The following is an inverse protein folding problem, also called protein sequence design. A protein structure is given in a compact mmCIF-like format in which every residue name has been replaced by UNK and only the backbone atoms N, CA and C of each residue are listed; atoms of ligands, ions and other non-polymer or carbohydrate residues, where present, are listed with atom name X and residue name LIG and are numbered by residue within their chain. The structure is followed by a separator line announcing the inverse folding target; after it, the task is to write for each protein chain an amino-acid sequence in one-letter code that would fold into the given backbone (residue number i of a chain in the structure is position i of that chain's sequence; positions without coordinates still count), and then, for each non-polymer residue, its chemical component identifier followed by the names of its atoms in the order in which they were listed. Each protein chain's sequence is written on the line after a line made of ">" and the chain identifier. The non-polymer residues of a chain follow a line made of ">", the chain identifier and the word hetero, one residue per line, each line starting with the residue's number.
data_IF_286289854832
#
_entry.id   IF_286289854832
#
_cell.length_a   1.000
_cell.length_b   1.000
_cell.length_c   1.000
_cell.angle_alpha   90.00
_cell.angle_beta   90.00
_cell.angle_gamma   90.00
#
_symmetry.space_group_name_H-M   'P 1'
#
loop_
_entity.id
_entity.type
_entity.pdbx_description
1 polymer ?
#
# COMPACT_ATOMS: atom_id res chain seq x y z
N UNK A 1 -46.05 -12.16 -16.75
CA UNK A 1 -44.63 -12.25 -16.69
C UNK A 1 -43.80 -11.93 -15.94
N UNK A 2 -42.99 -12.95 -14.81
CA UNK A 2 -42.44 -12.24 -13.44
C UNK A 2 -41.13 -11.60 -14.32
N UNK A 3 -40.47 -10.60 -13.40
CA UNK A 3 -39.28 -9.41 -14.30
C UNK A 3 -38.14 -10.22 -14.17
N UNK A 4 -37.82 -10.96 -15.14
CA UNK A 4 -35.86 -11.20 -14.64
C UNK A 4 -35.40 -10.02 -14.48
N UNK A 5 -33.95 -10.02 -13.57
CA UNK A 5 -33.11 -9.11 -13.21
C UNK A 5 -32.08 -9.58 -13.76
N UNK A 6 -31.64 -9.06 -14.68
CA UNK A 6 -30.19 -9.48 -14.92
C UNK A 6 -29.38 -8.47 -14.81
N UNK A 7 -28.49 -8.78 -13.52
CA UNK A 7 -27.60 -7.89 -12.58
C UNK A 7 -26.45 -8.22 -12.02
N UNK A 8 -25.50 -7.84 -11.37
CA UNK A 8 -24.26 -8.34 -10.87
C UNK A 8 -24.78 -8.81 -9.49
N UNK A 9 -24.71 -9.94 -9.01
CA UNK A 9 -25.18 -10.46 -7.18
C UNK A 9 -24.48 -9.33 -6.43
N UNK A 10 -25.56 -8.76 -5.65
CA UNK A 10 -24.58 -7.87 -4.56
C UNK A 10 -24.46 -9.09 -3.18
N UNK A 11 -23.89 -8.18 -2.12
CA UNK A 11 -23.43 -9.29 -0.59
C UNK A 11 -24.63 -9.44 -0.21
N UNK A 12 -25.94 -9.06 -0.46
CA UNK A 12 -27.63 -9.51 -0.34
C UNK A 12 -28.24 -10.43 -0.41
N UNK A 13 -27.43 -11.36 -0.86
CA UNK A 13 -27.89 -12.71 -1.77
C UNK A 13 -27.33 -13.75 -1.14
N UNK A 14 -26.11 -13.55 -0.29
CA UNK A 14 -25.77 -14.43 0.70
C UNK A 14 -26.85 -14.39 2.00
N UNK A 15 -27.63 -13.35 2.39
CA UNK A 15 -28.18 -13.18 3.21
C UNK A 15 -29.91 -14.61 2.58
N UNK A 16 -30.17 -14.41 1.21
CA UNK A 16 -31.00 -14.99 0.77
C UNK A 16 -31.10 -16.49 0.75
N UNK A 17 -29.50 -16.96 0.74
CA UNK A 17 -28.76 -18.23 0.15
C UNK A 17 -28.73 -18.85 1.95
N UNK A 18 -28.54 -18.44 2.77
CA UNK A 18 -28.53 -18.52 3.97
C UNK A 18 -30.12 -19.03 4.53
N UNK A 19 -30.72 -18.51 4.16
CA UNK A 19 -32.58 -18.67 4.45
C UNK A 19 -33.07 -19.68 4.19
N UNK A 20 -32.27 -20.28 2.57
CA UNK A 20 -32.78 -21.08 2.19
C UNK A 20 -31.67 -22.30 1.83
N UNK A 21 -31.43 -22.27 3.33
CA UNK A 21 -30.47 -24.02 3.87
C UNK A 21 -28.94 -24.55 2.76
N UNK A 22 -29.00 -23.36 1.71
CA UNK A 22 -27.89 -24.27 0.61
C UNK A 22 -26.62 -24.03 1.32
N UNK A 23 -25.83 -25.30 1.40
CA UNK A 23 -24.74 -25.72 1.99
C UNK A 23 -23.51 -25.17 1.72
N UNK A 24 -23.61 -24.57 0.20
CA UNK A 24 -22.49 -24.25 -1.01
C UNK A 24 -23.06 -23.07 -1.39
N UNK A 25 -22.56 -22.10 -2.42
CA UNK A 25 -22.75 -20.87 -3.33
C UNK A 25 -22.49 -21.63 -4.28
N UNK A 26 -23.14 -21.90 -5.02
CA UNK A 26 -22.86 -22.19 -6.80
C UNK A 26 -21.92 -21.58 -7.49
N UNK A 27 -21.16 -22.46 -7.85
CA UNK A 27 -20.18 -21.67 -9.00
C UNK A 27 -19.88 -20.43 -9.56
N UNK A 28 -20.61 -20.54 -9.96
CA UNK A 28 -21.34 -19.51 -11.23
C UNK A 28 -21.89 -18.10 -10.58
N UNK A 29 -22.47 -18.11 -9.25
CA UNK A 29 -22.63 -16.91 -8.28
C UNK A 29 -21.06 -16.51 -7.32
N UNK A 30 -19.92 -17.29 -7.51
CA UNK A 30 -18.56 -16.62 -7.05
C UNK A 30 -18.29 -15.67 -8.02
N UNK A 31 -18.72 -14.46 -8.13
CA UNK A 31 -17.24 -13.71 -8.32
C UNK A 31 -16.06 -12.82 -8.22
N UNK A 32 -14.86 -13.34 -9.06
CA UNK A 32 -13.80 -12.51 -8.48
C UNK A 32 -13.58 -11.63 -7.38
N UNK A 33 -14.08 -10.63 -7.05
CA UNK A 33 -14.09 -10.02 -6.40
C UNK A 33 -14.21 -10.44 -4.35
N UNK A 34 -15.10 -11.75 -4.60
CA UNK A 34 -15.25 -12.59 -3.00
C UNK A 34 -14.52 -13.67 -3.02
N UNK A 35 -13.40 -13.77 -3.95
CA UNK A 35 -12.52 -15.20 -3.48
C UNK A 35 -11.34 -14.34 -2.84
N UNK A 36 -10.56 -14.72 -2.52
CA UNK A 36 -9.03 -14.56 -1.95
C UNK A 36 -8.36 -13.81 -2.56
N UNK A 37 -8.51 -14.22 -4.25
CA UNK A 37 -7.63 -14.27 -4.78
C UNK A 37 -8.53 -12.94 -6.01
N UNK A 38 -9.02 -11.95 -5.05
CA UNK A 38 -9.76 -10.78 -5.77
C UNK A 38 -8.52 -9.71 -6.57
N UNK A 39 -7.44 -9.54 -5.39
CA UNK A 39 -6.68 -8.64 -5.80
C UNK A 39 -6.04 -8.78 -6.83
N UNK A 40 -5.89 -10.29 -7.24
CA UNK A 40 -4.61 -10.51 -8.60
C UNK A 40 -5.47 -10.57 -9.97
N UNK A 41 -6.89 -10.59 -10.01
CA UNK A 41 -7.55 -9.79 -11.34
C UNK A 41 -8.27 -8.73 -11.57
N UNK A 42 -7.74 -7.79 -12.43
CA UNK A 42 -8.60 -6.89 -12.69
C UNK A 42 -9.86 -7.20 -12.78
N UNK A 43 -10.64 -5.87 -12.45
CA UNK A 43 -11.96 -5.78 -11.90
C UNK A 43 -12.56 -5.40 -13.18
N UNK A 44 -13.29 -6.32 -13.83
CA UNK A 44 -14.07 -5.50 -14.90
C UNK A 44 -15.31 -5.38 -14.78
N UNK A 45 -16.31 -4.07 -15.33
CA UNK A 45 -17.61 -3.92 -15.30
C UNK A 45 -18.47 -5.04 -16.23
N UNK A 46 -20.22 -4.87 -16.00
CA UNK A 46 -20.41 -5.67 -16.52
C UNK A 46 -20.64 -5.61 -18.43
N UNK A 47 -19.88 -4.75 -18.83
CA UNK A 47 -19.95 -4.64 -20.15
C UNK A 47 -18.53 -4.59 -20.81
N UNK A 48 -17.39 -5.22 -19.91
CA UNK A 48 -15.80 -5.92 -19.68
C UNK A 48 -14.77 -4.42 -20.00
N UNK A 49 -15.92 -3.47 -19.31
CA UNK A 49 -14.43 -2.11 -19.28
C UNK A 49 -14.16 -2.09 -17.89
N UNK A 50 -12.99 -1.91 -17.68
CA UNK A 50 -12.00 -2.13 -16.49
C UNK A 50 -12.37 -1.00 -15.77
N UNK A 51 -13.10 -1.32 -14.73
CA UNK A 51 -12.84 0.13 -13.29
C UNK A 51 -11.68 1.10 -13.31
N UNK A 52 -11.84 2.42 -14.11
CA UNK A 52 -10.71 3.51 -13.89
C UNK A 52 -10.70 4.20 -12.71
N UNK A 53 -9.70 4.02 -11.85
CA UNK A 53 -9.54 4.63 -10.80
C UNK A 53 -8.25 4.83 -10.56
N UNK A 54 -7.95 6.40 -10.94
CA UNK A 54 -6.95 7.51 -10.66
C UNK A 54 -5.62 6.69 -11.56
N UNK A 55 -5.46 7.50 -12.24
CA UNK A 55 -4.00 7.41 -13.31
C UNK A 55 -2.86 6.93 -13.68
N UNK A 56 -2.56 7.37 -11.85
CA UNK A 56 -0.70 7.56 -11.87
C UNK A 56 -0.91 5.88 -10.80
N UNK A 57 -1.82 6.13 -9.72
CA UNK A 57 -1.87 4.78 -8.88
C UNK A 57 -2.32 3.02 -9.90
N UNK A 58 -2.85 3.73 -11.24
CA UNK A 58 -3.59 2.65 -12.12
C UNK A 58 -2.12 2.17 -12.91
N UNK A 59 -0.80 3.16 -13.50
CA UNK A 59 -0.05 2.77 -14.00
C UNK A 59 1.17 1.69 -13.19
N UNK A 60 1.55 2.11 -12.23
CA UNK A 60 1.85 1.34 -10.90
C UNK A 60 1.37 0.03 -10.69
N UNK A 61 0.01 -0.25 -10.44
CA UNK A 61 -0.64 -1.16 -10.29
C UNK A 61 -0.91 -2.36 -11.42
N UNK A 62 -0.77 -1.66 -12.84
CA UNK A 62 -0.82 -2.03 -13.95
C UNK A 62 0.97 -2.70 -14.40
N UNK A 63 2.09 -2.32 -13.85
CA UNK A 63 2.71 -2.91 -14.17
C UNK A 63 3.03 -3.81 -12.56
N UNK A 64 2.62 -3.69 -11.50
CA UNK A 64 2.26 -4.67 -10.63
C UNK A 64 1.70 -6.18 -10.62
N UNK A 65 0.63 -5.86 -11.68
CA UNK A 65 -0.09 -6.62 -11.91
C UNK A 65 0.65 -7.42 -13.11
N UNK A 66 1.68 -6.97 -14.06
CA UNK A 66 2.21 -7.75 -15.17
C UNK A 66 3.02 -8.34 -14.63
N UNK A 67 4.37 -7.79 -13.79
CA UNK A 67 5.11 -8.33 -13.55
C UNK A 67 4.74 -9.36 -11.85
N UNK A 68 3.89 -9.55 -12.02
CA UNK A 68 2.97 -10.92 -11.17
C UNK A 68 2.86 -11.98 -11.95
N UNK A 69 1.79 -11.46 -13.25
CA UNK A 69 1.54 -12.28 -13.95
C UNK A 69 2.49 -12.95 -14.84
N UNK A 70 3.41 -12.72 -15.09
CA UNK A 70 4.84 -13.38 -15.67
C UNK A 70 5.65 -14.00 -14.81
N UNK A 71 6.03 -13.52 -13.54
CA UNK A 71 6.14 -14.69 -12.63
C UNK A 71 5.53 -15.73 -11.96
N UNK A 72 4.10 -15.59 -12.40
CA UNK A 72 3.61 -17.03 -12.29
C UNK A 72 3.54 -17.69 -13.42
N UNK A 73 3.87 -17.10 -14.47
CA UNK A 73 3.72 -17.59 -15.70
C UNK A 73 5.52 -18.70 -15.49
N UNK A 74 6.21 -18.02 -15.30
CA UNK A 74 7.57 -18.44 -14.88
C UNK A 74 7.34 -19.64 -14.23
N UNK A 75 6.56 -20.04 -13.02
CA UNK A 75 6.78 -20.77 -11.85
C UNK A 75 5.61 -21.96 -12.89
N UNK A 76 4.55 -21.48 -13.50
CA UNK A 76 3.77 -22.84 -14.32
C UNK A 76 4.57 -23.44 -15.33
N UNK A 77 5.62 -22.63 -16.02
CA UNK A 77 6.61 -23.27 -17.12
C UNK A 77 7.68 -23.90 -16.37
N UNK A 78 8.09 -24.25 -15.47
CA UNK A 78 9.25 -24.82 -14.27
C UNK A 78 8.20 -25.92 -13.80
N UNK A 79 6.77 -26.02 -13.43
CA UNK A 79 5.95 -26.77 -12.80
C UNK A 79 6.99 -27.45 -11.59
N UNK A 80 7.47 -28.90 -11.66
CA UNK A 80 7.78 -29.75 -10.78
C UNK A 80 8.99 -29.72 -10.94
N UNK A 81 9.86 -29.21 -11.86
CA UNK A 81 11.26 -29.28 -12.91
C UNK A 81 11.86 -28.59 -11.64
N UNK A 82 13.22 -29.91 -10.84
CA UNK A 82 14.60 -29.05 -9.68
C UNK A 82 15.01 -28.01 -10.57
N UNK A 83 15.55 -28.12 -11.49
CA UNK A 83 16.63 -27.18 -12.53
C UNK A 83 16.18 -25.93 -12.72
N UNK A 84 14.85 -26.10 -13.30
CA UNK A 84 13.74 -24.60 -13.53
C UNK A 84 13.56 -24.15 -12.61
N UNK A 85 13.15 -24.93 -11.25
CA UNK A 85 13.43 -24.07 -10.15
C UNK A 85 14.55 -23.66 -9.41
N UNK A 86 15.30 -24.25 -9.72
CA UNK A 86 16.97 -23.42 -9.36
C UNK A 86 16.77 -21.97 -10.14
N UNK A 87 16.83 -21.84 -11.04
CA UNK A 87 16.98 -21.09 -12.31
C UNK A 87 16.04 -19.66 -11.95
N UNK A 88 14.99 -20.18 -11.64
CA UNK A 88 13.99 -19.38 -11.03
C UNK A 88 14.30 -18.72 -9.48
N UNK A 89 14.55 -19.16 -8.79
CA UNK A 89 14.89 -19.09 -7.11
C UNK A 89 16.43 -17.89 -7.46
N UNK A 90 17.46 -17.98 -8.26
CA UNK A 90 18.83 -17.37 -8.84
C UNK A 90 18.45 -16.42 -9.34
N UNK A 91 17.52 -16.00 -10.18
CA UNK A 91 17.16 -15.13 -10.70
C UNK A 91 16.19 -14.02 -9.62
N UNK A 92 15.06 -14.30 -9.02
CA UNK A 92 14.74 -13.69 -7.82
C UNK A 92 15.74 -13.44 -7.00
N UNK A 93 16.92 -14.04 -6.03
CA UNK A 93 17.54 -13.53 -5.23
C UNK A 93 18.38 -12.50 -6.38
N UNK A 94 18.79 -12.60 -7.33
CA UNK A 94 19.57 -11.67 -8.05
C UNK A 94 19.09 -9.93 -7.93
N UNK A 95 17.66 -10.65 -8.39
CA UNK A 95 16.71 -9.28 -8.37
C UNK A 95 16.59 -8.49 -6.96
N UNK A 96 16.55 -9.49 -6.03
CA UNK A 96 16.24 -9.01 -4.44
C UNK A 96 17.79 -8.23 -4.06
N UNK A 97 19.11 -8.45 -4.52
CA UNK A 97 20.07 -7.79 -4.00
C UNK A 97 20.18 -6.44 -5.00
N UNK A 98 19.78 -6.67 -6.37
CA UNK A 98 19.75 -5.30 -6.79
C UNK A 98 18.88 -4.34 -6.37
N UNK A 99 17.65 -4.64 -6.05
CA UNK A 99 16.72 -3.45 -5.39
C UNK A 99 17.50 -2.94 -3.68
N UNK A 100 18.37 -4.16 -3.18
CA UNK A 100 18.83 -3.59 -1.63
C UNK A 100 19.92 -2.63 -2.16
N UNK A 101 20.50 -2.70 -3.18
CA UNK A 101 21.97 -2.15 -3.31
C UNK A 101 22.01 -1.00 -4.14
N UNK A 102 20.45 -1.01 -4.91
CA UNK A 102 19.83 0.11 -5.22
C UNK A 102 19.06 1.63 -4.02
N UNK A 103 19.07 0.80 -3.26
CA UNK A 103 18.23 1.02 -1.99
C UNK A 103 19.39 2.38 -0.93
N UNK A 104 20.85 1.72 -1.61
CA UNK A 104 21.78 2.05 -0.66
C UNK A 104 22.24 1.50 0.46
N UNK A 105 23.11 0.91 1.10
CA UNK A 105 23.76 0.82 2.31
C UNK A 105 23.74 2.14 2.49
N UNK A 106 23.36 3.62 2.93
CA UNK A 106 23.61 4.36 3.67
C UNK A 106 23.09 4.04 4.85
N UNK A 107 24.01 4.01 6.03
CA UNK A 107 23.75 4.39 7.13
C UNK A 107 23.19 5.69 6.98
N UNK A 108 21.62 5.38 6.98
CA UNK A 108 21.40 6.59 7.03
C UNK A 108 21.63 6.47 8.77
N UNK A 109 22.40 7.84 8.95
CA UNK A 109 22.45 7.57 10.74
C UNK A 109 21.15 8.34 11.10
N UNK A 110 20.85 7.77 12.12
CA UNK A 110 19.65 7.91 12.87
C UNK A 110 18.74 9.20 13.02
N UNK A 111 19.71 10.48 13.06
CA UNK A 111 19.68 12.01 12.47
C UNK A 111 18.78 12.00 11.43
N UNK A 112 19.14 11.23 10.25
CA UNK A 112 18.33 11.51 8.70
C UNK A 112 17.01 11.15 8.91
N UNK A 113 17.01 10.04 9.32
CA UNK A 113 15.61 9.30 9.29
C UNK A 113 14.88 10.35 10.41
N UNK A 114 15.17 10.72 11.24
CA UNK A 114 14.28 11.59 12.18
C UNK A 114 14.16 13.16 11.35
N UNK A 115 15.35 13.57 11.02
CA UNK A 115 15.07 15.17 10.23
C UNK A 115 14.10 14.85 8.87
N UNK A 116 14.14 13.70 8.32
CA UNK A 116 13.04 13.63 7.00
C UNK A 116 11.73 13.71 8.09
N UNK A 117 11.72 12.84 8.80
CA UNK A 117 10.20 12.52 9.82
C UNK A 117 9.75 14.02 10.12
N UNK A 118 10.92 14.84 10.76
CA UNK A 118 10.22 16.20 11.42
C UNK A 118 10.23 17.28 10.02
N UNK A 119 10.71 16.94 8.93
CA UNK A 119 10.44 17.38 8.05
C UNK A 119 11.55 19.10 7.75
N UNK A 120 12.71 18.66 9.06
CA UNK A 120 13.21 20.13 8.88
C UNK A 120 14.65 19.17 10.26
N UNK A 121 16.01 19.67 9.13
CA UNK A 121 17.02 19.80 9.68
C UNK A 121 17.52 20.52 11.39
N UNK A 122 18.52 19.76 11.86
CA UNK A 122 18.82 20.79 13.31
C UNK A 122 20.07 21.70 12.70
N UNK A 123 19.71 23.07 13.21
CA UNK A 123 20.75 24.09 12.71
C UNK A 123 21.86 23.99 12.93
N UNK A 124 23.22 24.04 12.06
CA UNK A 124 24.67 23.89 12.80
C UNK A 124 25.00 24.72 14.03
N UNK A 125 24.21 25.62 14.64
CA UNK A 125 24.47 27.01 15.44
C UNK A 125 23.30 27.56 15.68
N UNK A 126 23.20 26.98 17.53
CA UNK A 126 21.87 27.36 18.17
C UNK A 126 22.30 28.87 18.94
N UNK A 127 22.20 29.79 18.50
CA UNK A 127 22.24 31.13 19.63
C UNK A 127 20.85 31.25 20.42
N UNK A 128 21.56 30.84 21.85
CA UNK A 128 20.83 30.82 23.09
C UNK A 128 20.86 32.13 23.54
N UNK A 129 19.97 33.31 23.23
CA UNK A 129 19.69 34.27 23.82
C UNK A 129 19.18 34.06 25.11
N UNK A 130 19.42 34.98 26.42
CA UNK A 130 18.94 34.79 27.71
C UNK A 130 17.41 35.31 27.62
N UNK A 131 16.35 34.75 27.91
CA UNK A 131 14.99 35.21 28.39
C UNK A 131 14.71 36.70 28.02
N UNK A 132 14.34 37.26 27.70
CA UNK A 132 13.60 38.76 27.34
C UNK A 132 13.39 39.01 29.20
N UNK A 133 13.74 39.57 29.81
CA UNK A 133 13.99 40.06 31.11
C UNK A 133 12.36 40.34 31.15
N UNK A 134 11.17 39.65 31.95
CA UNK A 134 9.89 40.03 31.94
C UNK A 134 9.53 41.05 32.90
N UNK A 135 8.79 42.51 32.64
CA UNK A 135 8.82 42.82 34.32
C UNK A 135 7.15 42.47 34.71
N UNK A 136 7.43 41.87 35.66
CA UNK A 136 6.24 41.34 36.20
C UNK A 136 5.57 42.51 36.74
N UNK A 137 4.03 42.39 37.06
CA UNK A 137 3.27 43.72 37.70
C UNK A 137 3.32 43.34 38.93
N UNK A 138 5.12 45.03 39.18
CA UNK A 138 5.24 44.84 40.65
C UNK A 138 6.63 45.24 40.89
N UNK A 139 7.66 45.25 39.57
CA UNK A 139 8.68 45.65 39.34
C UNK A 139 9.22 46.84 39.05
N UNK A 140 8.37 47.44 39.95
CA UNK A 140 8.63 49.29 40.09
C UNK A 140 10.05 50.01 40.46
N UNK A 141 10.48 50.79 39.74
CA UNK A 141 11.79 51.12 40.38
C UNK A 141 11.42 51.96 41.50
N UNK A 142 12.46 52.01 42.21
CA UNK A 142 12.27 52.46 43.63
C UNK A 142 12.92 54.14 43.02
N UNK A 143 11.74 55.12 43.59
CA UNK A 143 11.73 56.22 43.76
C UNK A 143 13.05 56.93 44.91
N UNK A 144 14.28 57.19 44.49
CA UNK A 144 15.26 57.34 45.19
C UNK A 144 14.21 59.12 46.23
N UNK A 145 14.09 59.16 47.55
CA UNK A 145 13.64 59.49 48.40
C UNK A 145 14.89 60.76 48.72
N UNK A 146 14.55 61.90 48.63
CA UNK A 146 15.57 63.06 48.94
C UNK A 146 15.58 63.46 50.43
#
# INVERSE_FOLDING_TARGET
>A
KMFECEGIVCSHILCVLKGKALPELPNHYIMNRWTKMAAYKPVFDVDGTLLEGHSQIEQEDRLISRNWLDFLGCMQMAGRDPEKLTVISKGIHSVMKQMKDSNGSASESKLSELESFIGSSAPEQIDILPPKQCNTKGSGKRIKGG
#
